data_IF_925146912165
#
_entry.id   IF_925146912165
#
_cell.length_a   1.000
_cell.length_b   1.000
_cell.length_c   1.000
_cell.angle_alpha   90.00
_cell.angle_beta   90.00
_cell.angle_gamma   90.00
#
_symmetry.space_group_name_H-M   'P 1'
#
loop_
_entity.id
_entity.type
_entity.pdbx_description
1 polymer ?
#
# COMPACT_ATOMS: atom_id res chain seq x y z
N UNK A 1 2.47 -28.31 -12.67
CA UNK A 1 1.56 -27.87 -11.22
C UNK A 1 0.26 -26.91 -12.08
N UNK A 2 0.51 -26.10 -13.04
CA UNK A 2 -0.49 -25.12 -13.39
C UNK A 2 -1.27 -25.75 -14.22
N UNK A 3 -1.45 -27.01 -15.44
CA UNK A 3 -2.04 -27.93 -15.69
C UNK A 3 -2.86 -28.54 -14.97
N UNK A 4 -2.05 -29.50 -13.70
CA UNK A 4 -3.00 -29.96 -12.45
C UNK A 4 -3.86 -29.08 -11.73
N UNK A 5 -3.64 -27.75 -12.12
CA UNK A 5 -4.61 -26.87 -11.34
C UNK A 5 -5.93 -26.92 -12.54
N UNK A 6 -5.23 -26.54 -13.32
CA UNK A 6 -6.55 -26.34 -14.78
C UNK A 6 -7.27 -27.87 -14.54
N UNK A 7 -6.77 -28.99 -14.48
CA UNK A 7 -7.60 -30.14 -14.53
C UNK A 7 -8.55 -30.47 -13.43
N UNK A 8 -7.51 -29.67 -11.96
CA UNK A 8 -8.92 -30.17 -10.99
C UNK A 8 -9.35 -29.26 -10.89
N UNK A 9 -9.35 -27.97 -11.53
CA UNK A 9 -10.59 -26.66 -11.98
C UNK A 9 -11.77 -27.29 -12.39
N UNK A 10 -11.41 -28.16 -13.57
CA UNK A 10 -12.37 -28.92 -14.24
C UNK A 10 -13.29 -29.78 -13.51
N UNK A 11 -12.68 -30.84 -12.45
CA UNK A 11 -13.63 -31.53 -11.63
C UNK A 11 -14.78 -30.82 -11.38
N UNK A 12 -14.62 -29.77 -10.09
CA UNK A 12 -15.80 -28.77 -9.93
C UNK A 12 -16.32 -27.92 -11.06
N UNK A 13 -16.05 -28.06 -12.15
CA UNK A 13 -16.48 -27.34 -13.36
C UNK A 13 -15.90 -25.87 -13.54
N UNK A 14 -15.15 -25.25 -13.06
CA UNK A 14 -14.56 -24.05 -13.14
C UNK A 14 -13.45 -24.27 -14.06
N UNK A 15 -13.33 -22.78 -14.76
CA UNK A 15 -12.29 -22.88 -15.86
C UNK A 15 -11.15 -21.81 -15.05
N UNK A 16 -10.13 -21.52 -15.71
CA UNK A 16 -9.39 -20.78 -16.09
C UNK A 16 -9.41 -19.48 -16.60
N UNK A 17 -9.36 -18.32 -16.28
CA UNK A 17 -9.51 -17.06 -16.93
C UNK A 17 -8.04 -16.81 -17.36
N UNK A 18 -7.34 -16.84 -18.48
CA UNK A 18 -6.12 -16.74 -19.13
C UNK A 18 -6.20 -15.15 -19.44
N UNK A 19 -6.86 -14.07 -19.28
CA UNK A 19 -6.86 -13.05 -19.42
C UNK A 19 -6.18 -12.50 -18.30
N UNK A 20 -6.69 -12.58 -16.65
CA UNK A 20 -6.48 -12.52 -15.33
C UNK A 20 -5.05 -13.39 -15.21
N UNK A 21 -4.95 -14.48 -15.68
CA UNK A 21 -3.91 -15.43 -15.40
C UNK A 21 -2.59 -15.18 -15.90
N UNK A 22 -1.44 -14.52 -15.02
CA UNK A 22 -0.30 -14.18 -15.25
C UNK A 22 0.78 -15.03 -14.66
N UNK A 23 2.15 -14.79 -15.46
CA UNK A 23 2.94 -15.06 -14.21
C UNK A 23 4.03 -14.41 -14.59
N UNK A 24 5.18 -14.48 -13.30
CA UNK A 24 5.96 -12.97 -13.01
C UNK A 24 7.19 -14.23 -12.64
N UNK A 25 8.02 -13.88 -13.47
CA UNK A 25 9.75 -14.22 -13.44
C UNK A 25 10.62 -13.49 -12.76
N UNK A 26 11.63 -14.08 -12.26
CA UNK A 26 12.92 -14.03 -11.46
C UNK A 26 14.14 -13.79 -12.58
N UNK A 27 14.74 -12.93 -13.04
CA UNK A 27 15.84 -12.20 -13.52
C UNK A 27 17.20 -13.91 -13.79
N UNK A 28 17.45 -14.47 -12.95
CA UNK A 28 17.87 -15.62 -12.60
C UNK A 28 17.58 -16.75 -13.64
N UNK A 29 16.21 -16.81 -14.31
CA UNK A 29 15.81 -18.29 -14.77
C UNK A 29 14.94 -17.77 -16.52
N UNK A 30 16.08 -18.47 -17.13
CA UNK A 30 15.60 -18.57 -18.33
C UNK A 30 15.06 -19.72 -18.97
N UNK A 31 13.19 -19.37 -18.69
CA UNK A 31 12.66 -20.96 -18.79
C UNK A 31 11.67 -20.18 -20.54
N UNK A 32 11.41 -21.44 -21.32
CA UNK A 32 10.41 -21.34 -22.33
C UNK A 32 9.44 -20.81 -22.18
N UNK A 33 8.63 -19.98 -22.95
CA UNK A 33 6.74 -19.46 -22.80
C UNK A 33 6.62 -20.43 -22.02
N UNK A 34 5.15 -20.11 -21.17
CA UNK A 34 4.37 -21.47 -20.65
C UNK A 34 3.39 -21.11 -21.37
N UNK A 35 2.49 -22.38 -21.78
CA UNK A 35 1.20 -22.60 -22.57
C UNK A 35 0.59 -23.31 -21.96
N UNK A 36 -0.77 -23.15 -21.61
CA UNK A 36 -1.77 -24.03 -20.89
C UNK A 36 -2.83 -24.16 -22.24
N UNK A 37 -3.18 -25.32 -22.25
CA UNK A 37 -4.01 -25.90 -23.94
C UNK A 37 -3.71 -25.22 -24.56
N UNK A 38 -2.41 -25.25 -25.52
CA UNK A 38 -1.92 -24.11 -26.47
C UNK A 38 -2.04 -22.75 -26.09
N UNK A 39 -3.24 -22.10 -25.53
CA UNK A 39 -2.49 -20.71 -25.16
C UNK A 39 -1.38 -20.32 -24.18
N UNK A 40 -0.63 -19.07 -25.25
CA UNK A 40 0.24 -18.75 -24.31
C UNK A 40 -0.08 -18.14 -23.11
N UNK A 41 0.35 -17.87 -21.84
CA UNK A 41 -0.01 -17.30 -20.78
C UNK A 41 1.23 -15.97 -20.98
N UNK A 42 0.37 -14.64 -20.51
CA UNK A 42 1.10 -13.26 -20.44
C UNK A 42 2.27 -13.04 -19.39
N UNK A 43 3.24 -13.26 -19.79
CA UNK A 43 4.46 -12.67 -18.55
C UNK A 43 4.01 -11.09 -18.40
N UNK A 44 4.07 -10.79 -17.12
CA UNK A 44 4.75 -9.32 -16.48
C UNK A 44 5.67 -8.94 -15.77
N UNK A 45 6.24 -8.05 -15.33
CA UNK A 45 7.41 -7.68 -14.51
C UNK A 45 6.78 -6.82 -13.28
N UNK A 46 5.47 -6.72 -13.13
CA UNK A 46 4.81 -6.75 -11.60
C UNK A 46 3.19 -7.16 -11.73
N UNK A 47 2.56 -7.28 -10.49
CA UNK A 47 0.96 -7.65 -10.68
C UNK A 47 0.60 -6.97 -9.52
N UNK A 48 -0.72 -6.96 -9.13
CA UNK A 48 -1.57 -6.41 -8.20
C UNK A 48 -2.26 -8.14 -7.45
N UNK A 49 -1.47 -8.59 -6.41
CA UNK A 49 -1.72 -9.66 -5.72
C UNK A 49 -2.67 -8.72 -4.11
N UNK A 50 -3.91 -9.24 -3.89
CA UNK A 50 -4.46 -8.75 -2.59
C UNK A 50 -4.24 -7.33 -2.50
N UNK A 51 -4.38 -6.78 -3.37
CA UNK A 51 -4.33 -4.70 -3.62
C UNK A 51 -2.77 -4.81 -3.31
N UNK A 52 -1.62 -5.03 -2.91
CA UNK A 52 -0.30 -5.13 -3.46
C UNK A 52 -0.24 -5.26 -4.25
N UNK A 53 0.75 -4.37 -5.29
CA UNK A 53 1.82 -4.25 -6.34
C UNK A 53 2.82 -5.28 -5.65
N UNK A 54 3.15 -6.40 -6.49
CA UNK A 54 4.38 -7.15 -6.58
C UNK A 54 5.33 -7.72 -7.46
N UNK A 55 6.58 -7.00 -7.89
CA UNK A 55 7.73 -7.69 -8.47
C UNK A 55 8.62 -8.43 -8.27
N UNK A 56 9.26 -8.55 -9.00
CA UNK A 56 10.96 -9.86 -8.95
C UNK A 56 11.63 -9.16 -8.01
N UNK A 57 11.95 -7.82 -8.67
CA UNK A 57 13.30 -6.99 -7.68
C UNK A 57 12.86 -6.31 -6.47
N UNK A 58 11.53 -6.77 -5.97
CA UNK A 58 11.12 -6.04 -4.48
C UNK A 58 10.98 -4.49 -4.32
N UNK A 59 10.85 -3.94 -5.29
CA UNK A 59 10.65 -2.35 -5.98
C UNK A 59 9.57 -1.94 -5.25
N UNK A 60 9.45 -0.77 -4.27
CA UNK A 60 8.39 -0.82 -3.84
C UNK A 60 7.57 0.72 -4.47
N UNK A 61 8.33 1.33 -5.86
CA UNK A 61 7.85 2.53 -6.36
C UNK A 61 6.63 2.65 -6.89
N UNK A 62 6.37 1.34 -7.41
CA UNK A 62 4.88 1.46 -7.81
C UNK A 62 4.04 1.25 -6.96
N UNK A 63 4.46 0.29 -6.29
CA UNK A 63 3.21 0.33 -5.12
C UNK A 63 2.89 1.56 -3.91
N UNK A 64 3.97 2.07 -3.38
CA UNK A 64 4.17 3.77 -2.81
C UNK A 64 3.25 4.22 -3.99
N UNK A 65 3.69 4.58 -4.89
CA UNK A 65 2.74 5.65 -6.06
C UNK A 65 1.64 5.49 -6.00
N UNK A 66 0.91 3.78 -6.28
CA UNK A 66 -0.42 3.75 -6.00
C UNK A 66 -0.96 3.64 -4.71
N UNK A 67 -0.68 3.59 -3.74
CA UNK A 67 -1.13 3.86 -2.21
C UNK A 67 -1.03 5.76 -2.07
N UNK A 68 -0.51 6.26 -2.84
CA UNK A 68 -0.31 7.94 -2.56
C UNK A 68 -1.84 8.02 -3.57
N UNK A 69 -1.72 7.49 -4.84
CA UNK A 69 -3.14 7.65 -5.51
C UNK A 69 -3.97 7.54 -5.06
N UNK A 70 -4.26 6.01 -3.67
CA UNK A 70 -5.76 5.65 -2.88
C UNK A 70 -5.64 6.79 -2.22
N UNK A 71 -4.87 7.54 -1.17
CA UNK A 71 -4.57 8.21 -0.14
C UNK A 71 -5.67 9.80 -0.45
N UNK A 72 -5.03 9.83 -1.90
CA UNK A 72 -5.26 11.22 -2.13
C UNK A 72 -7.11 10.89 -2.85
N UNK A 73 -7.05 10.19 -3.25
CA UNK A 73 -8.52 9.71 -3.86
C UNK A 73 -9.72 9.59 -3.10
N UNK A 74 -9.14 8.82 -1.45
CA UNK A 74 -9.83 8.95 -0.06
C UNK A 74 -9.51 10.70 0.73
N UNK A 75 -9.15 11.38 0.04
CA UNK A 75 -9.33 12.78 0.91
C UNK A 75 -10.00 13.60 0.02
N UNK A 76 -10.06 13.29 -1.28
CA UNK A 76 -11.11 14.11 -2.34
C UNK A 76 -12.31 14.15 -1.96
N UNK A 77 -12.83 12.47 -1.32
CA UNK A 77 -14.29 11.91 -1.08
C UNK A 77 -14.72 12.71 0.05
N UNK A 78 -13.46 13.14 0.81
CA UNK A 78 -13.68 13.99 2.06
C UNK A 78 -12.96 15.51 1.99
N UNK A 79 -12.61 16.10 1.03
CA UNK A 79 -12.05 17.58 1.00
C UNK A 79 -12.96 19.03 1.37
N UNK A 80 -14.33 18.36 0.39
CA UNK A 80 -15.32 19.72 0.90
C UNK A 80 -16.21 19.45 2.15
N UNK A 81 -16.28 18.42 2.64
CA UNK A 81 -16.42 18.26 4.49
C UNK A 81 -15.64 19.56 5.27
N UNK A 82 -13.63 18.37 5.16
CA UNK A 82 -12.85 19.22 5.48
C UNK A 82 -12.78 20.87 5.30
N UNK A 83 -13.20 21.08 4.08
CA UNK A 83 -13.17 22.94 3.92
C UNK A 83 -14.29 23.58 3.81
N UNK A 84 -15.50 23.08 4.43
CA UNK A 84 -16.65 23.40 5.44
C UNK A 84 -16.37 23.71 6.79
N UNK A 85 -15.46 22.71 6.96
CA UNK A 85 -15.13 22.56 8.55
C UNK A 85 -14.21 23.60 9.20
N UNK A 86 -14.54 24.45 10.16
CA UNK A 86 -14.28 26.07 10.29
C UNK A 86 -13.41 25.10 12.10
N UNK A 87 -13.92 24.40 12.41
CA UNK A 87 -12.86 24.03 13.83
C UNK A 87 -11.86 22.40 13.24
N UNK A 88 -10.29 23.09 13.67
CA UNK A 88 -9.28 22.44 13.00
C UNK A 88 -9.56 21.24 13.22
N UNK A 89 -10.11 20.80 14.27
CA UNK A 89 -9.92 19.60 15.36
C UNK A 89 -10.98 18.53 14.62
N UNK A 90 -11.98 19.29 14.47
CA UNK A 90 -12.80 18.39 13.57
C UNK A 90 -12.70 18.15 11.90
N UNK A 91 -11.73 18.83 11.61
CA UNK A 91 -11.19 18.86 9.88
C UNK A 91 -10.06 17.73 10.00
N UNK A 92 -9.64 16.96 11.07
CA UNK A 92 -8.17 16.41 11.33
C UNK A 92 -8.87 15.10 11.69
N UNK A 93 -9.89 14.91 12.20
CA UNK A 93 -10.44 13.71 12.27
C UNK A 93 -11.25 12.83 11.73
N UNK A 94 -11.56 13.13 10.34
CA UNK A 94 -11.46 12.29 9.30
C UNK A 94 -10.78 11.59 8.36
N UNK A 95 -9.36 11.98 8.84
CA UNK A 95 -8.26 12.06 7.94
C UNK A 95 -7.55 10.50 8.25
N UNK A 96 -7.21 10.34 9.96
CA UNK A 96 -6.97 8.95 10.57
C UNK A 96 -7.84 7.69 10.01
N UNK A 97 -9.53 7.61 9.97
CA UNK A 97 -10.08 6.41 9.41
C UNK A 97 -9.82 6.16 7.92
N UNK A 98 -9.71 6.99 7.42
CA UNK A 98 -9.89 7.08 5.54
C UNK A 98 -9.02 7.44 5.32
N UNK A 99 -8.04 8.61 5.20
CA UNK A 99 -6.95 8.62 4.01
C UNK A 99 -5.46 7.69 4.83
N UNK A 100 -5.03 7.55 6.16
CA UNK A 100 -4.49 7.07 6.34
C UNK A 100 -4.56 5.25 6.42
N UNK A 101 -5.19 4.46 6.33
CA UNK A 101 -5.97 3.33 5.97
C UNK A 101 -5.30 3.37 4.19
N UNK A 102 -5.96 3.99 3.44
CA UNK A 102 -5.84 3.76 2.06
C UNK A 102 -3.77 3.98 1.60
N UNK A 103 -3.41 4.90 2.53
CA UNK A 103 -2.07 5.22 1.94
C UNK A 103 -1.18 3.94 2.63
N UNK A 104 -1.44 3.44 3.81
CA UNK A 104 -0.95 2.46 4.35
C UNK A 104 -1.16 1.31 4.50
N UNK A 105 -2.34 0.70 3.98
CA UNK A 105 -2.42 -0.42 3.61
C UNK A 105 -1.32 -1.41 3.14
N UNK A 106 -1.36 -2.62 2.99
CA UNK A 106 -0.03 -3.24 2.43
C UNK A 106 1.44 -3.27 3.21
N UNK A 107 1.46 -2.00 4.03
CA UNK A 107 3.02 -1.56 4.60
C UNK A 107 3.32 -3.02 5.72
N UNK A 108 2.75 -3.80 6.12
CA UNK A 108 3.30 -4.99 6.67
C UNK A 108 4.21 -5.62 5.96
N UNK A 109 3.74 -5.73 4.69
CA UNK A 109 4.82 -6.13 3.17
C UNK A 109 5.94 -5.43 3.04
N UNK A 110 5.93 -4.31 3.38
CA UNK A 110 7.11 -3.30 2.40
C UNK A 110 8.69 -3.50 3.60
N UNK A 111 9.48 -3.07 2.73
CA UNK A 111 10.76 -2.91 2.90
C UNK A 111 11.22 -1.31 3.37
N UNK A 112 11.33 -1.42 4.35
CA UNK A 112 11.80 0.04 5.39
C UNK A 112 12.34 0.84 4.88
N UNK A 113 12.38 1.52 3.42
CA UNK A 113 13.41 2.06 2.96
C UNK A 113 13.00 3.69 3.11
N UNK A 114 14.36 4.32 3.50
CA UNK A 114 14.36 5.85 4.14
C UNK A 114 13.58 6.80 2.68
N UNK A 115 13.59 6.11 1.58
CA UNK A 115 12.88 6.85 0.03
C UNK A 115 11.57 6.47 0.49
N UNK A 116 10.97 5.56 0.99
CA UNK A 116 9.33 5.23 0.85
C UNK A 116 9.02 5.71 2.08
N UNK A 117 9.48 6.10 3.47
CA UNK A 117 8.71 6.74 3.80
C UNK A 117 8.72 8.11 3.85
N UNK A 118 9.96 9.12 3.69
CA UNK A 118 9.65 10.41 3.00
C UNK A 118 8.71 10.51 2.05
N UNK A 119 8.40 9.59 1.21
CA UNK A 119 7.09 9.76 0.27
C UNK A 119 5.79 9.49 0.84
N UNK A 120 5.74 9.10 1.63
CA UNK A 120 4.46 8.94 2.71
C UNK A 120 4.57 10.38 3.45
N UNK A 121 5.74 10.70 3.99
CA UNK A 121 5.66 12.04 4.47
C UNK A 121 5.46 13.36 3.70
N UNK A 122 5.52 13.26 2.31
CA UNK A 122 5.61 14.42 1.54
C UNK A 122 3.75 14.62 1.68
N UNK A 123 2.80 12.78 1.57
CA UNK A 123 1.55 13.43 1.27
C UNK A 123 0.74 13.81 2.72
N UNK A 124 1.30 13.48 3.78
CA UNK A 124 0.85 13.82 4.84
C UNK A 124 1.02 15.43 5.20
N UNK A 125 2.41 15.76 4.97
CA UNK A 125 2.29 16.88 5.08
C UNK A 125 1.54 17.74 3.93
N UNK A 126 1.63 17.57 3.29
CA UNK A 126 0.27 17.76 1.82
C UNK A 126 -1.29 18.32 2.83
N UNK A 127 -1.58 17.12 2.87
CA UNK A 127 -2.91 17.00 3.61
C UNK A 127 -3.04 17.49 4.97
N UNK A 128 -1.78 17.74 6.02
CA UNK A 128 -1.57 18.45 7.27
C UNK A 128 -1.95 19.74 6.79
N UNK A 129 -1.20 20.51 5.53
CA UNK A 129 -1.60 21.62 5.42
C UNK A 129 -2.96 22.34 4.29
N UNK A 130 -3.69 21.33 4.14
CA UNK A 130 -4.75 21.96 3.67
C UNK A 130 -5.74 21.62 5.14
N UNK A 131 -5.55 20.44 6.01
CA UNK A 131 -6.54 20.66 7.25
C UNK A 131 -6.25 22.27 8.31
N UNK A 132 -4.96 22.48 8.30
CA UNK A 132 -5.29 23.94 8.73
C UNK A 132 -4.80 25.31 7.98
N UNK A 133 -5.85 24.77 6.62
CA UNK A 133 -5.54 25.85 5.90
C UNK A 133 -4.75 26.95 5.23
N UNK A 134 -3.21 25.87 5.50
CA UNK A 134 -2.27 27.23 5.28
C UNK A 134 -1.45 26.71 4.18
N UNK A 135 -1.26 27.36 2.96
CA UNK A 135 -1.05 27.41 2.12
C UNK A 135 0.94 27.11 2.31
N UNK A 136 1.08 26.66 1.12
CA UNK A 136 2.71 26.22 0.65
C UNK A 136 3.78 27.75 1.17
N UNK A 137 3.17 28.81 0.28
CA UNK A 137 4.04 29.92 0.13
C UNK A 137 3.87 30.79 1.51
N UNK A 138 2.39 30.32 2.46
CA UNK A 138 1.99 31.25 3.90
C UNK A 138 3.59 30.33 5.01
N UNK A 139 3.58 28.53 4.48
CA UNK A 139 4.14 28.07 5.04
C UNK A 139 5.75 28.60 5.65
N UNK A 140 5.97 28.72 4.46
CA UNK A 140 7.49 29.31 3.97
C UNK A 140 7.46 30.84 4.71
N UNK A 141 6.96 31.74 3.73
CA UNK A 141 6.57 32.83 5.09
C UNK A 141 6.97 33.44 6.16
N UNK A 142 6.14 32.56 6.92
CA UNK A 142 5.88 32.73 8.07
C UNK A 142 6.95 31.59 9.03
N UNK A 143 7.69 31.02 8.43
CA UNK A 143 8.69 29.88 8.97
C UNK A 143 8.27 29.12 9.90
N UNK A 144 7.38 28.01 9.02
CA UNK A 144 6.67 27.25 9.79
C UNK A 144 7.03 25.86 9.72
N UNK A 145 7.62 25.19 10.80
CA UNK A 145 8.12 24.03 10.62
C UNK A 145 7.53 23.20 10.40
N UNK A 146 7.42 21.27 9.60
CA UNK A 146 6.60 20.53 9.66
C UNK A 146 6.21 19.97 10.96
N UNK A 147 7.48 20.11 11.89
CA UNK A 147 7.30 19.14 13.34
C UNK A 147 5.72 20.37 13.69
N UNK A 148 5.75 22.00 13.47
CA UNK A 148 4.49 22.84 13.95
C UNK A 148 2.79 22.05 13.49
N UNK A 149 3.34 22.14 12.08
CA UNK A 149 2.32 21.27 11.36
C UNK A 149 1.48 20.16 11.66
N UNK A 150 2.53 19.36 12.56
CA UNK A 150 2.08 17.81 13.28
C UNK A 150 1.34 18.13 14.66
N UNK A 151 1.87 19.12 15.44
CA UNK A 151 1.44 19.56 16.33
C UNK A 151 0.46 19.82 16.35
N UNK A 152 -0.27 20.98 15.28
CA UNK A 152 -1.54 21.42 15.44
C UNK A 152 -2.48 20.77 14.50
N UNK A 153 -2.10 19.84 13.77
CA UNK A 153 -2.86 18.95 12.74
C UNK A 153 -3.77 17.84 13.73
N UNK A 154 -2.59 17.23 14.79
CA UNK A 154 -3.06 16.30 15.57
C UNK A 154 -3.08 14.65 14.61
N UNK A 155 -2.87 14.99 13.56
CA UNK A 155 -3.31 13.44 12.61
C UNK A 155 -1.95 13.16 13.00
N UNK A 156 -2.33 11.32 13.17
CA UNK A 156 -0.97 10.64 13.23
C UNK A 156 -0.37 10.06 12.12
N UNK A 157 1.15 10.29 12.43
CA UNK A 157 2.07 9.98 11.68
C UNK A 157 1.92 8.52 10.77
N UNK A 158 2.10 9.03 9.34
CA UNK A 158 1.85 7.75 8.50
C UNK A 158 2.75 6.64 8.86
N UNK A 159 3.73 7.26 8.78
CA UNK A 159 5.21 6.39 8.50
C UNK A 159 5.13 5.34 10.20
N UNK A 160 5.08 6.32 11.22
CA UNK A 160 4.83 5.59 12.66
C UNK A 160 3.56 4.13 12.48
N UNK A 161 2.96 5.02 11.64
CA UNK A 161 1.39 3.81 11.81
C UNK A 161 1.71 2.86 11.21
N UNK A 162 2.55 2.89 9.94
CA UNK A 162 2.80 2.00 8.92
C UNK A 162 3.87 0.76 9.58
N UNK A 163 4.91 1.57 10.35
CA UNK A 163 5.93 0.37 11.47
C UNK A 163 4.80 -0.36 12.46
N UNK A 164 3.93 0.63 13.06
CA UNK A 164 3.12 -0.12 13.66
C UNK A 164 2.51 -1.38 13.42
N UNK A 165 1.67 -1.13 12.37
CA UNK A 165 1.02 -2.20 11.34
C UNK A 165 2.02 -3.49 10.98
N UNK A 166 3.17 -2.99 10.43
CA UNK A 166 4.44 -3.99 10.75
C UNK A 166 4.65 -5.03 11.74
N UNK A 167 4.77 -4.13 13.02
CA UNK A 167 5.12 -4.90 14.41
C UNK A 167 3.55 -5.65 14.95
N UNK A 168 2.42 -5.16 14.59
CA UNK A 168 1.06 -6.01 15.16
C UNK A 168 1.10 -7.28 14.42
N UNK A 169 1.54 -7.49 12.77
CA UNK A 169 1.54 -8.39 11.90
C UNK A 169 2.46 -9.36 12.54
N UNK A 170 3.94 -8.80 12.97
CA UNK A 170 4.36 -9.78 13.35
C UNK A 170 4.20 -10.74 14.50
N UNK A 171 3.71 -9.96 15.76
CA UNK A 171 3.60 -10.43 16.65
C UNK A 171 2.06 -11.45 16.29
N UNK A 172 1.10 -10.73 15.75
CA UNK A 172 0.15 -12.05 15.17
C UNK A 172 0.83 -13.19 14.51
N UNK A 173 1.46 -13.05 13.56
CA UNK A 173 2.30 -14.54 12.95
C UNK A 173 3.37 -15.05 14.34
N UNK A 174 3.76 -14.51 15.29
CA UNK A 174 4.10 -15.04 16.35
C UNK A 174 3.31 -15.55 17.60
N UNK A 175 1.83 -15.54 17.63
CA UNK A 175 1.21 -16.50 18.36
C UNK A 175 0.13 -16.99 17.78
N UNK A 176 0.53 -17.59 16.23
CA UNK A 176 -0.20 -18.55 15.66
C UNK A 176 0.80 -19.78 16.11
N UNK A 177 -0.15 -20.79 16.18
CA UNK A 177 0.50 -22.07 16.89
C UNK A 177 0.58 -23.06 16.06
N UNK A 178 0.28 -22.79 14.85
CA UNK A 178 0.30 -23.74 13.45
C UNK A 178 1.49 -24.00 12.82
N UNK A 179 1.52 -24.99 11.96
CA UNK A 179 2.44 -25.33 11.16
C UNK A 179 2.46 -24.33 9.38
N UNK A 180 1.89 -23.31 9.81
CA UNK A 180 1.76 -22.19 8.66
C UNK A 180 3.08 -21.94 8.19
N UNK A 181 3.91 -22.18 6.45
CA UNK A 181 4.99 -21.59 6.30
C UNK A 181 5.62 -20.58 6.80
N UNK A 182 4.60 -19.49 7.17
CA UNK A 182 5.15 -17.97 8.10
C UNK A 182 6.14 -18.51 9.14
N UNK A 183 5.67 -18.92 9.93
CA UNK A 183 6.61 -19.57 11.24
C UNK A 183 7.56 -19.80 11.03
N UNK A 184 7.73 -20.80 9.79
CA UNK A 184 8.78 -21.52 9.73
C UNK A 184 10.80 -20.38 8.98
N UNK A 185 9.91 -19.33 8.64
CA UNK A 185 10.73 -18.69 7.66
C UNK A 185 11.18 -17.21 8.76
N UNK A 186 10.82 -17.17 10.23
CA UNK A 186 11.23 -16.54 10.92
C UNK A 186 11.80 -16.66 12.37
N UNK A 187 12.73 -17.94 12.17
CA UNK A 187 13.72 -18.10 13.17
C UNK A 187 15.27 -18.41 12.50
#
# INVERSE_FOLDING_TARGET
>A
MLDDFNKAFGKIALRLNLTETMFIRNGLVSYPTFTLNGTNISERSSYVYLGRDINMINDLAQEVSRRIRAALEAFKSIEDAVKKTKHTRLCAQPFDPTVLPALTYGSEAWSQRKQDERSLSVIERAVERTTLRVSRSTQIKDGIRSSDLRQRSKIKDAVLYARQSKARWVRHVMRVSDNRWTRNFSN
#
